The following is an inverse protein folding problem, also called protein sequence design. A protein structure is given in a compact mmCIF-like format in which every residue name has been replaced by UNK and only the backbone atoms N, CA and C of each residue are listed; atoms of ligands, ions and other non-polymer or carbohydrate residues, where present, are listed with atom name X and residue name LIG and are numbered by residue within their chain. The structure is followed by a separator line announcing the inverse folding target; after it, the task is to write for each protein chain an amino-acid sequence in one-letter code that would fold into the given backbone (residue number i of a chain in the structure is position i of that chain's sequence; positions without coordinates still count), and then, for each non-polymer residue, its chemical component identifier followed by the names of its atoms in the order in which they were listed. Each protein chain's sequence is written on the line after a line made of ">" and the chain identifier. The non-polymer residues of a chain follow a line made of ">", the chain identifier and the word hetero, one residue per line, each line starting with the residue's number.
data_IF_280161816952
#
_entry.id   IF_280161816952
#
_cell.length_a   1.000
_cell.length_b   1.000
_cell.length_c   1.000
_cell.angle_alpha   90.00
_cell.angle_beta   90.00
_cell.angle_gamma   90.00
#
_symmetry.space_group_name_H-M   'P 1'
#
loop_
_entity.id
_entity.type
_entity.pdbx_description
1 polymer ?
#
# COMPACT_ATOMS: atom_id res chain seq x y z
N UNK A 1 4.50 55.58 36.99
CA UNK A 1 4.24 53.75 36.55
C UNK A 1 4.09 54.19 35.39
N UNK A 2 4.68 53.51 34.04
CA UNK A 2 4.88 53.14 32.91
C UNK A 2 4.24 51.78 32.80
N UNK A 3 2.97 51.70 32.13
CA UNK A 3 2.81 50.61 31.45
C UNK A 3 3.07 50.15 30.48
N UNK A 4 4.38 49.51 30.18
CA UNK A 4 5.02 48.76 29.45
C UNK A 4 3.97 47.63 28.82
N UNK A 5 3.20 47.72 28.36
CA UNK A 5 2.11 46.89 27.41
C UNK A 5 3.50 46.35 26.67
N UNK A 6 3.87 44.93 27.23
CA UNK A 6 4.53 43.92 26.40
C UNK A 6 3.57 43.34 25.12
N UNK A 7 3.52 43.99 23.69
CA UNK A 7 3.21 43.55 22.73
C UNK A 7 3.98 42.04 22.53
N UNK A 8 3.59 40.70 22.77
CA UNK A 8 3.87 39.50 22.12
C UNK A 8 4.07 39.57 20.48
N UNK A 9 5.09 39.70 19.87
CA UNK A 9 5.25 39.34 18.57
C UNK A 9 4.34 38.48 17.81
N UNK A 10 3.78 37.46 18.35
CA UNK A 10 2.90 36.50 17.93
C UNK A 10 1.89 37.58 17.36
N UNK A 11 1.34 37.72 15.66
CA UNK A 11 0.43 37.94 15.18
C UNK A 11 -0.74 37.52 15.71
N UNK A 12 -1.88 37.95 15.63
CA UNK A 12 -3.26 37.33 15.97
C UNK A 12 -3.41 35.99 15.13
N UNK A 13 -3.44 35.10 15.26
CA UNK A 13 -4.42 33.77 14.71
C UNK A 13 -5.80 33.88 14.77
N UNK A 14 -6.33 33.77 13.36
CA UNK A 14 -8.08 33.90 13.20
C UNK A 14 -8.31 32.97 13.14
N UNK A 15 -9.49 32.27 13.01
CA UNK A 15 -10.23 30.94 12.74
C UNK A 15 -10.72 31.37 11.16
N UNK A 16 -10.90 30.34 10.37
CA UNK A 16 -11.67 30.39 8.92
C UNK A 16 -13.16 31.45 9.05
N UNK A 17 -14.00 31.02 10.34
CA UNK A 17 -15.39 31.38 10.33
C UNK A 17 -15.02 33.05 10.33
N UNK A 18 -14.19 33.25 11.63
CA UNK A 18 -13.97 34.67 11.74
C UNK A 18 -13.50 35.46 10.13
N UNK A 19 -12.27 35.05 9.55
CA UNK A 19 -12.14 35.80 8.25
C UNK A 19 -12.78 35.69 7.16
N UNK A 20 -14.00 34.63 7.22
CA UNK A 20 -14.81 34.77 6.21
C UNK A 20 -15.69 35.85 6.45
N UNK A 21 -15.98 36.13 8.06
CA UNK A 21 -16.69 37.03 8.13
C UNK A 21 -15.97 38.32 8.18
N UNK A 22 -14.82 38.47 8.09
CA UNK A 22 -14.28 39.76 8.30
C UNK A 22 -14.02 40.31 6.80
N UNK A 23 -14.08 38.88 5.50
CA UNK A 23 -14.19 39.43 4.46
C UNK A 23 -15.35 39.84 3.69
N UNK A 24 -16.48 39.01 4.15
CA UNK A 24 -17.89 39.53 3.98
C UNK A 24 -17.80 40.71 4.23
N UNK A 25 -17.55 41.45 5.41
CA UNK A 25 -17.76 42.62 5.94
C UNK A 25 -16.88 43.94 5.14
N UNK A 26 -15.84 43.31 5.06
CA UNK A 26 -14.81 44.47 4.12
C UNK A 26 -15.25 44.38 2.82
N UNK A 27 -16.08 43.33 1.89
CA UNK A 27 -16.24 43.33 0.41
C UNK A 27 -17.76 44.42 0.81
N UNK A 28 -18.85 44.06 1.66
CA UNK A 28 -19.39 45.27 2.34
C UNK A 28 -19.40 46.55 1.83
N UNK A 29 -18.48 46.53 2.69
CA UNK A 29 -17.79 47.96 3.13
C UNK A 29 -17.19 48.56 2.37
N UNK A 30 -16.88 47.98 1.02
CA UNK A 30 -15.87 48.52 0.03
C UNK A 30 -14.72 48.81 0.32
N UNK A 31 -13.60 47.99 1.44
CA UNK A 31 -12.31 48.20 2.23
C UNK A 31 -11.75 47.05 1.45
N UNK A 32 -10.67 47.15 0.30
CA UNK A 32 -9.40 47.29 -0.32
C UNK A 32 -8.62 46.15 0.50
N UNK A 33 -8.32 47.07 1.79
CA UNK A 33 -7.06 46.75 2.12
C UNK A 33 -7.29 45.04 3.48
N UNK A 34 -9.01 45.54 4.15
CA UNK A 34 -9.15 44.49 4.85
C UNK A 34 -9.55 43.03 4.01
N UNK A 35 -10.03 43.71 3.25
CA UNK A 35 -10.64 42.37 1.83
C UNK A 35 -9.00 41.77 1.63
N UNK A 36 -8.01 42.35 1.16
CA UNK A 36 -6.73 41.50 0.31
C UNK A 36 -6.40 41.20 1.89
N UNK A 37 -6.24 41.38 2.78
CA UNK A 37 -5.40 41.00 4.56
C UNK A 37 -6.13 39.48 4.39
N UNK A 38 -7.99 39.70 4.79
CA UNK A 38 -8.33 38.17 4.90
C UNK A 38 -8.46 36.96 3.53
N UNK A 39 -8.23 37.73 2.74
CA UNK A 39 -7.88 36.62 1.73
C UNK A 39 -6.86 36.06 1.80
N UNK A 40 -5.80 37.13 2.20
CA UNK A 40 -4.03 36.58 2.43
C UNK A 40 -3.83 35.55 3.54
N UNK A 41 -5.04 35.72 4.29
CA UNK A 41 -4.89 34.96 5.76
C UNK A 41 -5.59 33.40 5.25
N UNK A 42 -7.02 33.82 4.53
CA UNK A 42 -7.75 32.22 4.55
C UNK A 42 -6.58 31.53 2.80
N UNK A 43 -5.87 32.32 2.63
CA UNK A 43 -5.50 31.41 1.40
C UNK A 43 -4.17 30.60 2.18
N UNK A 44 -3.02 31.14 3.16
CA UNK A 44 -2.19 30.68 4.23
C UNK A 44 -2.77 29.57 4.92
N UNK A 45 -4.31 29.56 4.86
CA UNK A 45 -4.94 28.64 5.81
C UNK A 45 -5.78 27.27 4.58
N UNK A 46 -4.97 27.79 3.38
CA UNK A 46 -6.32 26.85 2.17
C UNK A 46 -6.37 25.41 2.48
N UNK A 47 -5.15 24.91 3.31
CA UNK A 47 -5.51 23.25 3.19
C UNK A 47 -6.74 22.82 4.45
N UNK A 48 -7.36 23.68 5.19
CA UNK A 48 -8.65 23.32 6.00
C UNK A 48 -9.98 23.41 5.84
N UNK A 49 -10.17 24.33 4.82
CA UNK A 49 -11.45 24.29 3.84
C UNK A 49 -11.42 23.47 2.75
N UNK A 50 -12.58 22.14 3.25
CA UNK A 50 -13.10 21.34 1.61
C UNK A 50 -13.41 22.16 0.29
N UNK A 51 -12.95 21.76 -1.06
CA UNK A 51 -12.89 22.13 -2.32
C UNK A 51 -14.31 22.84 -2.72
N UNK A 52 -15.67 22.06 -1.89
CA UNK A 52 -16.45 22.40 -2.12
C UNK A 52 -17.37 23.53 -1.54
N UNK A 53 -16.23 24.23 -0.14
CA UNK A 53 -16.36 25.26 0.57
C UNK A 53 -15.85 26.66 -0.35
N UNK A 54 -15.03 26.30 -1.14
CA UNK A 54 -13.95 27.29 -1.79
C UNK A 54 -14.52 27.52 -2.74
N UNK A 55 -15.20 26.87 -3.63
CA UNK A 55 -16.07 26.79 -4.67
C UNK A 55 -17.31 27.70 -4.39
N UNK A 56 -18.55 27.62 -3.26
CA UNK A 56 -18.99 28.92 -2.70
C UNK A 56 -18.79 30.14 -2.14
N UNK A 57 -17.84 29.98 -1.28
CA UNK A 57 -16.83 30.83 -1.25
C UNK A 57 -16.73 32.11 -2.30
N UNK A 58 -16.03 31.45 -3.18
CA UNK A 58 -15.69 31.92 -4.36
C UNK A 58 -16.36 32.51 -5.26
N UNK A 59 -17.65 31.68 -5.70
CA UNK A 59 -18.89 32.44 -6.15
C UNK A 59 -19.25 33.66 -5.02
N UNK A 60 -19.67 33.66 -3.68
CA UNK A 60 -19.92 34.94 -2.89
C UNK A 60 -19.29 35.53 -2.91
N UNK A 61 -17.90 35.75 -2.81
CA UNK A 61 -16.60 36.94 -2.06
C UNK A 61 -15.94 37.33 -3.54
N UNK A 62 -16.57 36.73 -5.25
CA UNK A 62 -16.03 36.92 -6.06
C UNK A 62 -14.29 36.26 -6.03
N UNK A 63 -13.86 35.69 -5.74
CA UNK A 63 -12.73 34.92 -5.53
C UNK A 63 -12.19 34.20 -6.70
N UNK A 64 -12.04 34.67 -7.87
CA UNK A 64 -11.31 33.79 -9.50
C UNK A 64 -10.31 33.13 -9.05
N UNK A 65 -9.57 33.38 -8.34
CA UNK A 65 -8.33 32.63 -8.45
C UNK A 65 -8.21 31.36 -7.60
N UNK A 66 -9.41 30.94 -6.45
CA UNK A 66 -9.55 29.57 -6.14
C UNK A 66 -10.43 28.78 -6.58
N UNK A 67 -11.06 29.34 -7.73
CA UNK A 67 -12.17 28.42 -8.66
C UNK A 67 -11.33 27.28 -9.29
N UNK A 68 -10.23 27.08 -10.07
CA UNK A 68 -9.64 26.45 -10.67
C UNK A 68 -8.95 25.39 -9.87
N UNK A 69 -8.25 25.41 -8.80
CA UNK A 69 -7.71 24.97 -7.50
C UNK A 69 -8.46 23.67 -7.03
N UNK A 70 -9.79 24.84 -6.50
CA UNK A 70 -10.41 24.06 -6.09
C UNK A 70 -11.41 22.80 -6.68
N UNK A 71 -11.99 23.54 -8.22
CA UNK A 71 -12.97 22.31 -9.11
C UNK A 71 -11.29 21.43 -9.68
N UNK A 72 -9.98 21.23 -9.40
CA UNK A 72 -9.25 20.52 -9.86
C UNK A 72 -8.76 19.43 -8.53
N UNK A 73 -9.21 19.78 -7.41
CA UNK A 73 -9.16 19.04 -6.26
C UNK A 73 -10.37 18.35 -6.58
N UNK A 74 -11.37 18.37 -6.67
CA UNK A 74 -12.82 17.86 -7.05
C UNK A 74 -12.76 16.68 -7.88
N UNK A 75 -12.30 17.08 -8.95
CA UNK A 75 -11.87 16.62 -10.08
C UNK A 75 -10.93 15.06 -9.92
N UNK A 76 -9.78 15.00 -8.78
CA UNK A 76 -8.93 14.53 -8.35
C UNK A 76 -9.29 13.48 -7.08
N UNK A 77 -10.44 13.90 -6.43
CA UNK A 77 -10.44 13.27 -5.13
C UNK A 77 -11.09 12.07 -5.39
N UNK A 78 -10.64 10.77 -4.94
CA UNK A 78 -11.92 9.42 -5.10
C UNK A 78 -13.51 9.39 -4.47
N UNK A 79 -13.67 10.47 -3.75
CA UNK A 79 -15.41 10.55 -3.47
C UNK A 79 -15.82 10.84 -4.69
N UNK A 80 -17.30 10.33 -5.05
CA UNK A 80 -18.18 10.92 -5.90
C UNK A 80 -18.34 12.46 -5.51
N UNK A 81 -19.12 13.22 -6.33
CA UNK A 81 -20.12 14.47 -5.76
C UNK A 81 -21.06 14.21 -5.56
N UNK A 82 -21.52 14.83 -4.03
CA UNK A 82 -22.79 14.44 -3.28
C UNK A 82 -24.17 15.22 -4.05
N UNK A 83 -25.28 14.91 -3.81
CA UNK A 83 -26.57 15.74 -4.33
C UNK A 83 -26.50 17.31 -3.31
N UNK A 84 -25.83 17.25 -2.60
CA UNK A 84 -25.36 18.99 -1.77
C UNK A 84 -24.38 19.39 -2.21
N UNK A 85 -23.77 19.19 -2.64
CA UNK A 85 -22.54 20.00 -3.53
C UNK A 85 -22.92 19.74 -5.03
N UNK A 86 -23.40 18.91 -5.93
CA UNK A 86 -23.89 19.57 -6.75
C UNK A 86 -24.95 20.38 -7.42
N UNK A 87 -25.71 20.51 -6.07
CA UNK A 87 -26.80 21.58 -5.88
C UNK A 87 -25.66 23.07 -5.97
N UNK A 88 -24.63 23.16 -4.91
CA UNK A 88 -23.89 24.07 -4.98
C UNK A 88 -23.15 24.60 -6.42
N UNK A 89 -22.91 23.64 -7.19
CA UNK A 89 -22.17 23.58 -8.34
C UNK A 89 -22.90 24.14 -9.31
N UNK A 90 -24.00 23.68 -9.42
CA UNK A 90 -25.32 23.93 -10.65
C UNK A 90 -25.45 22.76 -11.64
N UNK A 91 -26.30 22.87 -12.11
CA UNK A 91 -26.10 22.03 -13.38
C UNK A 91 -25.02 21.76 -14.88
N UNK A 92 -24.76 22.99 -15.45
CA UNK A 92 -23.78 22.96 -15.86
C UNK A 92 -22.34 22.80 -15.56
N UNK A 93 -22.20 23.28 -14.28
CA UNK A 93 -20.35 22.98 -13.66
C UNK A 93 -20.40 21.37 -13.44
N UNK A 94 -21.13 20.45 -12.65
CA UNK A 94 -21.63 19.67 -12.07
C UNK A 94 -21.58 18.81 -13.38
N UNK A 95 -21.89 18.86 -14.92
CA UNK A 95 -21.76 17.72 -15.76
C UNK A 95 -20.26 18.17 -16.33
N UNK A 96 -20.01 19.18 -16.59
CA UNK A 96 -18.62 19.86 -16.89
C UNK A 96 -17.62 18.83 -15.77
N UNK A 97 -17.48 18.87 -14.37
CA UNK A 97 -16.53 18.24 -13.37
C UNK A 97 -16.90 16.98 -13.16
N UNK A 98 -17.90 16.17 -13.41
CA UNK A 98 -18.10 14.91 -13.44
C UNK A 98 -17.52 14.50 -14.67
N UNK A 99 -17.85 14.73 -16.02
CA UNK A 99 -16.86 14.57 -17.55
C UNK A 99 -15.55 14.55 -17.09
N UNK A 100 -14.88 15.69 -16.52
CA UNK A 100 -13.51 15.70 -16.43
C UNK A 100 -12.91 14.91 -15.10
N UNK A 101 -13.80 14.38 -14.61
CA UNK A 101 -13.63 13.38 -13.33
C UNK A 101 -13.03 11.89 -13.75
N UNK A 102 -14.15 11.70 -14.52
CA UNK A 102 -14.37 10.24 -15.37
C UNK A 102 -12.86 10.65 -15.91
N UNK A 103 -12.64 11.48 -16.98
CA UNK A 103 -11.01 11.18 -17.89
C UNK A 103 -10.10 11.21 -16.58
N UNK A 104 -9.70 12.00 -15.72
CA UNK A 104 -9.04 11.89 -14.35
C UNK A 104 -8.89 10.63 -13.75
N UNK A 105 -9.69 9.93 -14.11
CA UNK A 105 -9.91 8.33 -12.56
C UNK A 105 -9.78 7.18 -13.84
N UNK A 106 -9.92 7.18 -15.30
CA UNK A 106 -9.17 6.83 -15.97
C UNK A 106 -7.85 6.96 -15.93
N UNK A 107 -7.31 7.77 -16.32
CA UNK A 107 -6.29 8.49 -16.01
C UNK A 107 -5.41 8.10 -15.25
N UNK A 108 -5.85 8.09 -13.94
CA UNK A 108 -5.14 7.79 -13.36
C UNK A 108 -5.03 6.16 -12.98
N UNK A 109 -5.99 5.33 -13.18
CA UNK A 109 -6.23 3.72 -13.92
C UNK A 109 -5.47 3.46 -14.98
N UNK A 110 -5.26 4.12 -15.61
CA UNK A 110 -4.71 3.73 -16.61
C UNK A 110 -2.76 3.57 -16.43
N UNK A 111 -2.79 4.81 -15.88
CA UNK A 111 -1.17 4.75 -15.02
C UNK A 111 -0.74 3.79 -14.03
N UNK A 112 -1.98 3.26 -12.70
CA UNK A 112 -1.75 2.53 -12.21
C UNK A 112 -1.38 1.14 -12.92
N UNK A 113 -2.45 0.93 -13.63
CA UNK A 113 -2.45 -0.19 -13.73
C UNK A 113 -0.96 -0.51 -14.92
N UNK A 114 -0.64 0.43 -15.32
CA UNK A 114 0.48 0.42 -16.16
C UNK A 114 1.82 0.44 -15.34
N UNK A 115 1.93 1.01 -14.08
CA UNK A 115 3.06 1.19 -12.99
C UNK A 115 3.00 -0.41 -12.54
N UNK A 116 2.02 -1.39 -11.97
CA UNK A 116 1.48 -2.62 -11.74
C UNK A 116 2.34 -4.05 -12.61
N UNK A 117 2.09 -3.07 -14.05
CA UNK A 117 2.13 -4.24 -15.18
C UNK A 117 3.43 -3.60 -15.65
N UNK A 118 4.26 -3.05 -15.13
CA UNK A 118 6.00 -2.51 -15.94
C UNK A 118 7.04 -3.73 -15.31
N UNK A 119 5.70 -4.67 -14.29
CA UNK A 119 6.81 -5.89 -13.83
C UNK A 119 7.50 -6.64 -15.60
N UNK A 120 8.53 -7.70 -15.12
CA UNK A 120 9.17 -7.70 -16.08
C UNK A 120 8.61 -9.36 -17.10
N UNK A 121 7.60 -9.81 -16.36
CA UNK A 121 7.11 -10.78 -16.68
C UNK A 121 5.84 -10.75 -17.61
N UNK A 122 5.63 -9.52 -17.98
CA UNK A 122 4.01 -9.09 -18.51
C UNK A 122 4.79 -8.25 -20.03
N UNK A 123 4.25 -8.70 -21.33
CA UNK A 123 4.28 -7.99 -22.80
C UNK A 123 3.24 -6.89 -22.65
N UNK A 124 3.59 -5.89 -23.29
CA UNK A 124 2.75 -4.90 -23.53
C UNK A 124 1.65 -4.69 -23.77
N UNK A 125 0.60 -5.94 -24.09
CA UNK A 125 -0.42 -6.78 -24.47
C UNK A 125 -0.94 -7.23 -23.48
N UNK A 126 0.00 -7.19 -22.09
CA UNK A 126 -0.76 -8.27 -20.74
C UNK A 126 -0.59 -9.39 -20.86
N UNK A 127 -0.11 -10.01 -21.90
CA UNK A 127 0.09 -11.76 -22.05
C UNK A 127 1.78 -11.84 -21.17
N UNK A 128 1.42 -12.88 -20.25
CA UNK A 128 2.34 -13.33 -19.44
C UNK A 128 3.80 -14.02 -20.58
N UNK A 129 4.96 -13.56 -20.33
CA UNK A 129 6.10 -13.95 -20.60
C UNK A 129 6.31 -15.40 -19.66
N UNK A 130 6.02 -16.37 -20.28
CA UNK A 130 6.30 -17.75 -20.32
C UNK A 130 7.48 -18.08 -19.51
N UNK A 131 8.17 -18.00 -20.80
CA UNK A 131 9.65 -18.53 -21.15
C UNK A 131 10.41 -17.83 -19.94
N UNK A 132 10.20 -16.38 -19.42
CA UNK A 132 11.21 -16.25 -18.37
C UNK A 132 10.37 -16.56 -16.86
N UNK A 133 9.24 -16.42 -16.96
CA UNK A 133 8.32 -17.54 -15.58
C UNK A 133 8.80 -18.51 -15.59
N UNK A 134 9.34 -19.76 -16.68
CA UNK A 134 9.81 -20.69 -16.36
C UNK A 134 11.45 -20.75 -16.23
N UNK A 135 11.89 -19.51 -16.74
CA UNK A 135 13.45 -19.47 -16.75
C UNK A 135 13.88 -19.00 -15.18
N UNK A 136 12.77 -18.11 -14.02
CA UNK A 136 13.06 -17.73 -13.11
C UNK A 136 12.65 -19.05 -12.50
N UNK A 137 12.05 -19.34 -12.67
CA UNK A 137 11.48 -20.93 -11.83
C UNK A 137 12.20 -21.97 -11.76
N UNK A 138 13.15 -22.34 -13.28
CA UNK A 138 14.05 -23.25 -13.21
C UNK A 138 15.28 -22.85 -12.37
N UNK A 139 15.60 -21.37 -12.59
CA UNK A 139 16.67 -21.25 -11.99
C UNK A 139 16.36 -21.19 -10.49
N UNK A 140 15.44 -21.05 -10.11
CA UNK A 140 15.02 -21.02 -8.32
C UNK A 140 15.18 -23.27 -8.34
N UNK A 141 14.84 -23.54 -8.68
CA UNK A 141 14.54 -25.12 -8.99
C UNK A 141 15.84 -25.33 -9.13
N UNK A 142 16.51 -25.27 -10.22
CA UNK A 142 17.96 -25.88 -10.11
C UNK A 142 18.55 -25.79 -9.63
N UNK A 143 18.72 -25.28 -8.54
CA UNK A 143 19.51 -25.39 -7.24
C UNK A 143 18.64 -26.07 -6.11
N UNK A 144 17.93 -27.23 -6.28
CA UNK A 144 16.78 -27.82 -5.38
C UNK A 144 17.63 -29.05 -5.08
N UNK A 145 18.39 -29.60 -6.04
CA UNK A 145 19.01 -30.31 -5.43
C UNK A 145 20.43 -29.90 -5.36
N UNK A 146 20.21 -30.19 -3.89
CA UNK A 146 21.06 -30.04 -3.09
C UNK A 146 22.62 -30.75 -3.14
N UNK A 147 23.83 -30.06 -3.01
CA UNK A 147 25.21 -30.68 -3.56
C UNK A 147 25.02 -32.53 -2.17
N UNK A 148 25.67 -33.44 -2.54
CA UNK A 148 25.86 -34.54 -1.88
C UNK A 148 26.24 -33.94 -0.73
N UNK A 149 25.53 -34.06 0.41
CA UNK A 149 26.21 -33.86 2.15
C UNK A 149 26.60 -35.06 2.23
N UNK A 150 27.98 -35.17 2.85
CA UNK A 150 28.44 -36.50 3.60
C UNK A 150 28.32 -36.58 4.66
N UNK A 151 26.91 -35.92 5.23
CA UNK A 151 26.75 -36.13 7.00
C UNK A 151 26.54 -37.33 7.24
N UNK A 152 27.18 -37.75 7.32
CA UNK A 152 27.79 -39.22 8.08
C UNK A 152 26.46 -38.83 9.58
N UNK A 153 25.60 -39.88 10.21
CA UNK A 153 25.00 -39.66 11.56
C UNK A 153 26.34 -39.93 12.47
N UNK A 154 26.38 -39.02 12.74
CA UNK A 154 27.77 -39.39 13.80
C UNK A 154 27.00 -39.98 15.06
N UNK A 155 27.11 -40.87 15.42
CA UNK A 155 27.27 -41.70 16.56
C UNK A 155 28.50 -41.41 16.79
N UNK A 156 28.40 -40.28 17.69
CA UNK A 156 29.79 -39.84 18.49
C UNK A 156 29.73 -41.09 19.64
N UNK A 157 30.43 -41.69 20.71
CA UNK A 157 30.70 -42.25 21.36
C UNK A 157 30.53 -41.35 22.74
N UNK A 158 29.58 -41.19 23.42
CA UNK A 158 28.94 -40.96 24.61
C UNK A 158 30.44 -40.75 25.47
N UNK A 159 31.58 -39.93 25.31
CA UNK A 159 32.15 -39.62 27.17
C UNK A 159 31.49 -39.08 28.14
N UNK A 160 31.02 -40.34 29.10
CA UNK A 160 30.99 -39.90 30.17
C UNK A 160 31.23 -38.90 30.83
N UNK A 161 30.41 -37.93 31.66
CA UNK A 161 30.83 -37.22 32.68
C UNK A 161 29.57 -37.97 33.79
N UNK A 162 30.41 -38.31 34.99
CA UNK A 162 29.77 -38.90 36.15
C UNK A 162 29.17 -38.09 36.91
N UNK A 163 27.94 -38.49 38.05
CA UNK A 163 27.79 -38.55 38.97
C UNK A 163 26.85 -39.51 40.11
N UNK A 164 26.69 -40.34 40.33
CA UNK A 164 25.92 -40.24 41.84
C UNK A 164 25.03 -41.56 42.15
N UNK A 165 24.90 -42.12 42.87
CA UNK A 165 24.35 -42.59 43.56
C UNK A 165 23.57 -43.75 43.95
N UNK A 166 24.39 -44.93 44.52
CA UNK A 166 23.81 -45.68 46.13
C UNK A 166 21.90 -46.93 45.72
N UNK A 167 22.35 -47.86 45.62
CA UNK A 167 21.07 -48.85 46.76
C UNK A 167 21.84 -48.48 48.31
N UNK A 168 20.12 -48.86 48.71
CA UNK A 168 20.00 -50.53 48.72
C UNK A 168 18.44 -50.97 49.22
N UNK A 169 18.05 -52.63 48.99
CA UNK A 169 18.00 -53.16 50.00
C UNK A 169 16.11 -53.77 50.65
N UNK A 170 16.16 -54.86 49.85
CA UNK A 170 15.28 -55.58 50.58
C UNK A 170 14.01 -56.83 49.88
N UNK A 171 13.66 -57.97 50.38
CA UNK A 171 14.52 -59.07 51.76
C UNK A 171 12.94 -59.81 51.18
N UNK A 172 13.22 -61.49 51.05
CA UNK A 172 12.39 -62.28 51.44
C UNK A 172 11.70 -63.24 50.24
N UNK A 173 11.40 -64.14 49.65
CA UNK A 173 12.33 -65.40 50.07
C UNK A 173 11.56 -66.48 49.13
N UNK A 174 12.01 -67.74 49.26
CA UNK A 174 12.76 -69.41 49.16
C UNK A 174 11.10 -69.89 48.22
N UNK A 175 11.21 -70.63 47.07
CA UNK A 175 11.42 -71.91 47.46
C UNK A 175 11.51 -72.40 45.89
N UNK A 176 12.37 -73.66 45.58
CA UNK A 176 12.78 -74.85 44.81
C UNK A 176 11.62 -75.41 43.76
N UNK A 177 12.46 -76.08 43.01
CA UNK A 177 11.93 -76.73 41.95
C UNK A 177 11.95 -76.51 40.08
N UNK A 178 12.97 -76.59 39.81
CA UNK A 178 13.23 -77.30 38.76
C UNK A 178 12.61 -77.55 37.30
N UNK A 179 13.37 -76.74 36.21
CA UNK A 179 12.35 -77.06 34.78
C UNK A 179 13.31 -76.45 34.28
N UNK A 180 13.98 -76.92 33.04
CA UNK A 180 14.66 -76.31 32.09
C UNK A 180 14.21 -75.53 31.16
N UNK A 181 14.39 -74.37 30.65
CA UNK A 181 13.90 -73.64 29.75
C UNK A 181 14.74 -72.28 29.37
N UNK A 182 15.46 -72.55 28.30
CA UNK A 182 16.70 -71.76 27.36
C UNK A 182 15.93 -70.34 27.53
N UNK A 183 15.36 -69.42 27.52
CA UNK A 183 15.02 -68.18 27.12
C UNK A 183 16.04 -67.11 26.47
N UNK A 184 15.93 -67.35 25.32
CA UNK A 184 16.89 -66.62 24.28
C UNK A 184 16.41 -65.00 24.57
N UNK A 185 17.43 -64.50 25.23
CA UNK A 185 17.18 -62.34 25.55
C UNK A 185 17.10 -62.06 23.99
N UNK A 186 15.97 -62.04 23.77
CA UNK A 186 16.00 -60.83 22.32
C UNK A 186 16.81 -59.47 22.74
N UNK A 187 17.45 -59.00 21.92
CA UNK A 187 17.92 -57.85 21.90
C UNK A 187 17.09 -56.80 21.92
N UNK A 188 16.79 -55.50 22.64
CA UNK A 188 15.67 -54.72 22.49
C UNK A 188 16.32 -54.44 20.73
N UNK A 189 14.91 -53.69 19.82
CA UNK A 189 15.45 -53.52 18.44
C UNK A 189 16.73 -52.31 18.23
N UNK A 190 17.75 -52.16 17.68
CA UNK A 190 18.53 -50.78 17.88
C UNK A 190 17.99 -49.12 17.59
N UNK A 191 17.74 -48.72 18.91
CA UNK A 191 17.25 -47.78 18.47
C UNK A 191 17.88 -46.98 17.49
N UNK A 192 16.90 -45.92 16.73
CA UNK A 192 17.16 -45.56 15.25
C UNK A 192 18.32 -44.81 15.35
N UNK A 193 18.81 -44.47 14.72
CA UNK A 193 20.20 -43.47 14.75
C UNK A 193 19.91 -42.37 14.25
N UNK A 194 19.99 -41.41 16.08
CA UNK A 194 19.62 -39.99 15.73
C UNK A 194 20.13 -39.41 14.62
N UNK A 195 19.50 -39.51 13.55
CA UNK A 195 19.63 -38.35 12.68
C UNK A 195 20.24 -36.93 12.71
N UNK A 196 21.83 -36.52 13.09
CA UNK A 196 21.75 -35.26 13.37
C UNK A 196 21.78 -34.67 12.22
N UNK A 197 20.51 -33.96 11.65
CA UNK A 197 20.73 -33.48 10.44
C UNK A 197 21.82 -31.89 10.12
N UNK A 198 22.28 -31.47 8.81
CA UNK A 198 23.09 -30.87 9.15
C UNK A 198 22.29 -29.45 8.35
N UNK A 199 22.76 -28.28 8.52
CA UNK A 199 21.86 -26.78 8.90
C UNK A 199 21.32 -27.04 7.38
N UNK A 200 21.79 -27.66 6.22
CA UNK A 200 21.31 -27.70 5.27
C UNK A 200 19.83 -28.10 4.93
N UNK A 201 20.29 -29.73 5.41
CA UNK A 201 18.58 -30.50 5.30
C UNK A 201 18.04 -30.41 6.56
N UNK A 202 18.27 -29.11 7.35
CA UNK A 202 17.14 -28.41 8.22
C UNK A 202 16.42 -27.36 7.59
N UNK A 203 17.35 -26.92 6.89
CA UNK A 203 16.70 -25.55 6.47
C UNK A 203 16.36 -25.66 4.44
N UNK A 204 16.70 -26.42 4.14
CA UNK A 204 16.41 -26.55 2.58
C UNK A 204 14.73 -26.97 2.43
N UNK A 205 14.30 -27.86 3.04
CA UNK A 205 13.07 -28.21 3.12
C UNK A 205 12.02 -26.64 3.07
N UNK A 206 12.30 -25.95 4.04
CA UNK A 206 11.74 -24.63 4.37
C UNK A 206 11.76 -23.44 3.27
N UNK A 207 13.15 -23.49 3.17
CA UNK A 207 13.43 -22.40 1.90
C UNK A 207 12.41 -22.89 0.51
N UNK A 208 12.39 -24.24 0.11
CA UNK A 208 11.84 -24.94 -0.99
C UNK A 208 10.18 -24.63 -1.18
N UNK A 209 9.64 -24.85 -0.04
CA UNK A 209 8.47 -24.36 0.69
C UNK A 209 8.07 -23.46 0.42
N UNK A 210 8.98 -22.05 0.99
CA UNK A 210 8.29 -21.05 0.89
C UNK A 210 8.95 -20.22 -0.29
N UNK A 211 9.57 -21.02 -1.34
CA UNK A 211 9.89 -20.63 -2.89
C UNK A 211 9.04 -20.73 -3.59
N UNK A 212 8.48 -21.91 -3.27
CA UNK A 212 7.18 -22.14 -4.41
C UNK A 212 5.81 -21.70 -3.99
N UNK A 213 5.21 -21.39 -2.77
CA UNK A 213 4.43 -19.81 -2.40
C UNK A 213 4.65 -19.07 -3.06
N UNK A 214 5.68 -18.31 -2.59
CA UNK A 214 6.12 -17.19 -3.51
C UNK A 214 5.80 -17.35 -4.85
N UNK A 215 6.15 -18.39 -5.54
CA UNK A 215 6.11 -18.77 -7.10
C UNK A 215 4.43 -18.68 -7.23
N UNK A 216 3.67 -19.34 -6.62
CA UNK A 216 2.31 -19.46 -6.96
C UNK A 216 1.41 -17.95 -6.65
N UNK A 217 2.19 -17.34 -5.60
CA UNK A 217 1.61 -15.77 -5.37
C UNK A 217 2.02 -15.15 -6.58
N UNK A 218 3.00 -14.96 -6.85
CA UNK A 218 3.67 -14.48 -8.19
C UNK A 218 2.39 -14.63 -9.43
N UNK A 219 1.86 -16.04 -9.67
CA UNK A 219 1.16 -16.54 -10.98
C UNK A 219 0.09 -16.29 -11.17
N UNK A 220 -0.24 -15.80 -9.99
CA UNK A 220 -1.90 -15.72 -9.18
C UNK A 220 -1.90 -14.34 -9.55
N UNK A 221 -0.86 -13.28 -8.89
CA UNK A 221 -0.87 -11.62 -9.15
C UNK A 221 -0.89 -11.61 -10.61
N UNK A 222 0.18 -11.96 -11.63
CA UNK A 222 0.32 -12.14 -13.04
C UNK A 222 -0.89 -12.13 -13.57
N UNK A 223 -1.81 -13.50 -13.70
CA UNK A 223 -2.90 -14.09 -13.53
C UNK A 223 -4.17 -12.56 -13.30
N UNK A 224 -4.36 -11.85 -12.45
CA UNK A 224 -5.20 -10.99 -12.34
C UNK A 224 -4.49 -9.55 -12.81
N UNK A 225 -3.48 -9.29 -13.00
CA UNK A 225 -2.93 -7.90 -13.49
C UNK A 225 -2.97 -8.42 -15.25
N UNK A 226 -2.95 -9.31 -15.42
CA UNK A 226 -2.67 -9.27 -17.37
C UNK A 226 -3.91 -8.65 -18.12
N UNK A 227 -5.30 -9.42 -17.07
CA UNK A 227 -6.35 -8.98 -18.30
C UNK A 227 -6.73 -7.05 -17.89
N UNK A 228 -5.97 -6.70 -17.14
CA UNK A 228 -6.35 -5.42 -16.81
C UNK A 228 -5.17 -4.18 -17.72
N UNK A 229 -4.17 -4.96 -17.79
CA UNK A 229 -3.03 -4.11 -18.56
C UNK A 229 -3.55 -5.00 -20.18
N UNK A 230 -4.10 -5.67 -20.73
CA UNK A 230 -5.10 -6.02 -21.93
C UNK A 230 -6.14 -4.93 -22.01
N UNK A 231 -7.06 -4.48 -20.78
CA UNK A 231 -7.77 -3.64 -20.71
C UNK A 231 -7.65 -1.97 -20.83
N UNK A 232 -6.37 -2.00 -20.62
CA UNK A 232 -5.98 -0.48 -20.38
C UNK A 232 -5.12 -0.20 -22.06
N UNK A 233 -4.68 -1.57 -22.10
CA UNK A 233 -3.94 -1.35 -23.60
C UNK A 233 -4.90 -1.55 -25.11
N UNK A 234 -6.20 -0.99 -24.74
CA UNK A 234 -7.29 -1.13 -25.87
C UNK A 234 -7.12 0.69 -26.33
N UNK A 235 -7.89 0.63 -27.53
CA UNK A 235 -8.33 1.78 -28.36
C UNK A 235 -9.03 2.64 -27.25
N UNK A 236 -10.20 1.87 -26.68
CA UNK A 236 -11.36 2.87 -25.62
C UNK A 236 -11.15 3.10 -24.55
N UNK A 237 -10.02 2.76 -23.85
CA UNK A 237 -9.11 3.34 -22.89
C UNK A 237 -8.01 4.32 -23.09
N UNK A 238 -7.67 4.56 -24.31
CA UNK A 238 -7.33 5.28 -24.89
C UNK A 238 -7.63 6.43 -24.43
N UNK A 239 -6.72 7.73 -24.43
CA UNK A 239 -7.24 8.94 -23.84
C UNK A 239 -7.46 9.86 -24.73
N UNK A 240 -8.65 10.40 -24.96
CA UNK A 240 -8.86 11.33 -26.21
C UNK A 240 -7.79 12.81 -26.27
N UNK A 241 -7.11 12.34 -27.08
CA UNK A 241 -5.98 12.66 -27.54
C UNK A 241 -4.16 12.39 -26.29
N UNK A 242 -3.65 11.42 -27.63
CA UNK A 242 -1.84 11.08 -26.88
C UNK A 242 -0.92 12.30 -26.40
N UNK A 243 -1.83 13.30 -26.23
CA UNK A 243 -1.55 14.25 -25.77
C UNK A 243 -1.34 14.76 -24.44
N UNK A 244 0.36 14.86 -24.20
CA UNK A 244 1.66 14.38 -23.34
C UNK A 244 0.94 16.11 -22.66
N UNK A 245 0.04 17.13 -22.71
CA UNK A 245 -0.59 17.74 -22.57
C UNK A 245 -2.11 18.19 -21.98
N UNK A 246 -2.81 16.89 -21.48
CA UNK A 246 -3.74 16.90 -20.77
C UNK A 246 -3.42 17.15 -19.64
N UNK A 247 -4.35 18.31 -18.85
CA UNK A 247 -4.02 18.49 -17.10
C UNK A 247 -5.45 18.99 -17.14
N UNK A 248 -6.17 18.48 -15.83
CA UNK A 248 -7.71 19.02 -15.07
C UNK A 248 -7.68 20.58 -15.30
N UNK A 249 -6.08 20.84 -15.10
CA UNK A 249 -6.49 22.33 -14.47
C UNK A 249 -5.97 23.02 -16.44
N UNK A 250 -5.31 22.69 -17.61
CA UNK A 250 -5.77 22.96 -18.69
C UNK A 250 -7.33 23.13 -19.10
N UNK A 251 -8.02 21.82 -19.01
CA UNK A 251 -9.18 21.92 -19.47
C UNK A 251 -10.32 22.92 -18.09
N UNK A 252 -10.11 22.98 -17.20
CA UNK A 252 -10.45 24.15 -16.62
C UNK A 252 -9.93 25.24 -16.70
N UNK A 253 -9.27 25.82 -17.32
CA UNK A 253 -8.93 27.18 -17.97
C UNK A 253 -9.80 27.26 -19.22
N UNK A 254 -9.63 26.33 -19.63
CA UNK A 254 -10.29 26.39 -21.26
C UNK A 254 -12.20 26.50 -21.01
N UNK A 255 -12.30 25.94 -19.92
CA UNK A 255 -13.70 26.02 -19.82
C UNK A 255 -14.30 27.62 -19.39
N UNK A 256 -15.21 27.73 -20.75
CA UNK A 256 -16.20 29.18 -19.99
C UNK A 256 -16.70 29.38 -19.37
N UNK A 257 -17.38 28.84 -18.50
CA UNK A 257 -17.94 28.85 -17.13
C UNK A 257 -16.80 29.17 -15.98
N UNK A 258 -15.35 28.96 -15.88
CA UNK A 258 -14.36 29.03 -14.89
C UNK A 258 -14.20 30.69 -15.21
N UNK A 259 -14.40 31.71 -13.83
CA UNK A 259 -14.07 32.93 -13.97
C UNK A 259 -12.77 33.14 -14.06
N UNK A 260 -12.10 33.90 -14.76
CA UNK A 260 -10.76 34.28 -15.48
C UNK A 260 -10.40 35.44 -14.21
N UNK A 261 -9.21 35.42 -13.66
CA UNK A 261 -8.69 36.46 -12.97
C UNK A 261 -8.31 37.46 -13.65
N UNK A 262 -8.36 38.77 -13.11
CA UNK A 262 -8.24 40.02 -13.89
C UNK A 262 -6.85 40.30 -13.96
#
# INVERSE_FOLDING_TARGET
>A
MSMSFVFSPVPPSFDVATLVSTLRVATLFQNPDLRNFAISQLESIKHSAAAIDRIALSDELKLPDWEVPAFAELCRRPEPVSAEEAKILGITRFVEIARMREIEQRRKFVELVNQVATDSFLNDDGTVIKDKLEAVAEKTLKHSSLPPCECQASAQPTSQSAFGQSQPQSLFGQSAFGGFGQQSFGQPPPKPPSVIDCQVHQLAPSVASESRTLYEHLSSVLQSVGPLKRLVSTPEYSFPGDDKDYSVENELKRAIWVRKAV
#
